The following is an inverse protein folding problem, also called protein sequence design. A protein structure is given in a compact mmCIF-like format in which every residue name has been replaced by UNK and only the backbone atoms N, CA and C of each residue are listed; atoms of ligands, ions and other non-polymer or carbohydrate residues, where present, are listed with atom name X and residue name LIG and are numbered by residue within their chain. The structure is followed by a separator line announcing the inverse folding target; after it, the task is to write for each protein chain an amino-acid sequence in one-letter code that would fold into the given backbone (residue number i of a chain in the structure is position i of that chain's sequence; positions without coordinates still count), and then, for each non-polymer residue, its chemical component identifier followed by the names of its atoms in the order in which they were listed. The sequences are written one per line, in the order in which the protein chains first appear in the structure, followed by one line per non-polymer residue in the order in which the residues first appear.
data_IF_982020295192
#
_entry.id   IF_982020295192
#
_cell.length_a   1.000
_cell.length_b   1.000
_cell.length_c   1.000
_cell.angle_alpha   90.00
_cell.angle_beta   90.00
_cell.angle_gamma   90.00
#
_symmetry.space_group_name_H-M   'P 1'
#
loop_
_entity.id
_entity.type
_entity.pdbx_description
1 polymer ?
#
# COMPACT_ATOMS: atom_id res chain seq x y z
N UNK A 1 -9.92 13.23 20.48
CA UNK A 1 -10.97 12.93 19.56
C UNK A 1 -12.49 13.32 20.74
N UNK A 2 -13.35 14.16 20.04
CA UNK A 2 -14.81 14.13 21.28
C UNK A 2 -15.48 12.76 21.26
N UNK A 3 -16.16 13.12 22.53
CA UNK A 3 -17.09 11.27 22.67
C UNK A 3 -17.73 10.96 21.82
N UNK A 4 -18.50 11.43 20.72
CA UNK A 4 -19.48 11.43 19.60
C UNK A 4 -18.06 10.84 18.28
N UNK A 5 -16.73 11.39 18.01
CA UNK A 5 -15.80 10.46 17.26
C UNK A 5 -15.44 9.23 17.76
N UNK A 6 -15.51 9.30 19.20
CA UNK A 6 -14.96 7.66 19.55
C UNK A 6 -16.65 6.60 19.50
N UNK A 7 -17.84 7.30 19.93
CA UNK A 7 -18.64 6.55 19.45
C UNK A 7 -19.07 6.15 18.18
N UNK A 8 -18.52 7.28 17.13
CA UNK A 8 -18.27 6.67 15.84
C UNK A 8 -17.80 5.84 15.17
N UNK A 9 -16.25 6.36 16.08
CA UNK A 9 -15.24 4.63 16.27
C UNK A 9 -15.73 3.59 16.40
N UNK A 10 -15.77 3.00 17.12
CA UNK A 10 -16.36 2.12 17.56
C UNK A 10 -17.95 1.38 17.33
N UNK A 11 -18.81 2.29 16.30
CA UNK A 11 -20.19 1.76 15.88
C UNK A 11 -19.32 1.16 14.66
N UNK A 12 -17.97 1.74 14.32
CA UNK A 12 -18.01 1.61 12.72
C UNK A 12 -16.92 0.40 12.94
N UNK A 13 -16.31 0.35 13.75
CA UNK A 13 -15.37 -0.71 14.74
C UNK A 13 -16.06 -1.96 14.39
N UNK A 14 -16.91 -1.89 15.96
CA UNK A 14 -17.96 -2.88 16.06
C UNK A 14 -18.84 -3.50 14.75
N UNK A 15 -18.80 -2.67 13.69
CA UNK A 15 -20.32 -2.88 12.66
C UNK A 15 -19.20 -4.02 11.42
N UNK A 16 -17.63 -3.08 11.63
CA UNK A 16 -16.93 -4.26 10.73
C UNK A 16 -16.71 -5.73 10.83
N UNK A 17 -16.40 -5.43 12.21
CA UNK A 17 -16.03 -6.60 12.87
C UNK A 17 -17.11 -8.02 13.80
N UNK A 18 -18.20 -7.58 13.94
CA UNK A 18 -19.37 -7.99 14.62
C UNK A 18 -19.97 -8.41 13.61
N UNK A 19 -20.94 -7.48 13.01
CA UNK A 19 -21.96 -8.24 11.82
C UNK A 19 -20.96 -9.03 10.61
N UNK A 20 -21.73 -10.25 10.44
CA UNK A 20 -20.97 -11.10 9.36
C UNK A 20 -21.51 -10.69 7.99
N UNK A 21 -20.49 -9.64 7.59
CA UNK A 21 -20.77 -8.99 6.31
C UNK A 21 -19.81 -9.02 5.42
N UNK A 22 -19.72 -8.67 4.26
CA UNK A 22 -18.60 -8.24 3.50
C UNK A 22 -17.91 -6.82 3.58
N UNK A 23 -17.24 -6.47 4.44
CA UNK A 23 -16.87 -5.07 5.05
C UNK A 23 -15.36 -5.08 3.99
N UNK A 24 -14.83 -3.89 4.12
CA UNK A 24 -13.77 -3.53 3.43
C UNK A 24 -12.62 -4.44 3.87
N UNK A 25 -12.75 -4.87 5.11
CA UNK A 25 -12.08 -5.75 5.99
C UNK A 25 -11.16 -7.33 5.50
N UNK A 26 -12.38 -6.87 4.55
CA UNK A 26 -12.18 -8.76 4.14
C UNK A 26 -11.43 -8.55 2.45
N UNK A 27 -11.18 -7.38 1.60
CA UNK A 27 -10.35 -7.20 0.74
C UNK A 27 -8.96 -7.34 1.28
N UNK A 28 -8.72 -6.34 2.52
CA UNK A 28 -7.21 -6.04 3.00
C UNK A 28 -6.64 -7.18 3.53
N UNK A 29 -7.31 -8.27 4.19
CA UNK A 29 -7.02 -9.51 5.13
C UNK A 29 -7.03 -10.79 4.44
N UNK A 30 -5.70 -10.80 2.97
CA UNK A 30 -5.23 -11.56 2.20
C UNK A 30 -4.22 -12.33 3.36
N UNK A 31 -3.61 -13.35 2.73
CA UNK A 31 -2.26 -14.06 3.23
C UNK A 31 -1.38 -13.25 2.69
N UNK A 32 -0.55 -12.54 3.42
CA UNK A 32 0.82 -12.06 2.73
C UNK A 32 1.59 -13.04 2.28
N UNK A 33 2.01 -12.87 1.02
CA UNK A 33 3.01 -14.01 0.92
C UNK A 33 3.81 -13.37 -0.91
N UNK A 34 4.88 -13.94 -0.51
CA UNK A 34 6.15 -13.56 -1.55
C UNK A 34 5.65 -14.72 -2.98
N UNK A 35 5.63 -13.95 -4.13
CA UNK A 35 5.34 -14.39 -5.23
C UNK A 35 6.50 -14.90 -5.91
N UNK A 36 6.63 -16.09 -5.72
CA UNK A 36 7.56 -16.94 -6.27
C UNK A 36 8.15 -17.19 -7.10
N UNK A 37 7.33 -16.57 -8.45
CA UNK A 37 7.45 -16.11 -9.91
C UNK A 37 7.35 -14.98 -10.59
N UNK A 38 7.47 -14.04 -9.48
CA UNK A 38 7.57 -12.42 -9.31
C UNK A 38 9.09 -12.34 -10.66
N UNK A 39 9.00 -11.47 -11.44
CA UNK A 39 10.40 -11.54 -12.71
C UNK A 39 10.94 -9.95 -11.54
N UNK A 40 12.58 -10.41 -11.43
CA UNK A 40 13.53 -9.33 -10.72
C UNK A 40 14.01 -8.69 -12.22
N UNK A 41 14.36 -7.70 -11.79
CA UNK A 41 14.87 -6.94 -12.82
C UNK A 41 14.61 -6.47 -14.44
N UNK A 42 13.13 -7.11 -14.43
CA UNK A 42 12.27 -6.58 -15.46
C UNK A 42 10.88 -6.72 -15.43
N UNK A 43 9.76 -6.22 -16.26
CA UNK A 43 8.64 -6.30 -16.19
C UNK A 43 7.86 -7.86 -15.96
N UNK A 44 6.94 -7.99 -15.19
CA UNK A 44 6.60 -9.32 -15.61
C UNK A 44 5.54 -9.61 -14.20
N UNK A 45 5.35 -10.84 -13.81
CA UNK A 45 4.89 -11.24 -13.05
C UNK A 45 4.92 -10.46 -11.24
N UNK A 46 4.11 -9.55 -10.92
CA UNK A 46 4.04 -8.56 -10.16
C UNK A 46 4.44 -9.39 -8.35
N UNK A 47 5.42 -8.56 -7.85
CA UNK A 47 6.08 -8.93 -6.72
C UNK A 47 4.92 -9.99 -5.63
N UNK A 48 4.10 -9.38 -5.25
CA UNK A 48 3.14 -10.14 -4.49
C UNK A 48 1.56 -10.86 -4.93
N UNK A 49 0.90 -12.33 -5.02
CA UNK A 49 0.40 -12.69 -6.03
C UNK A 49 -0.88 -11.95 -5.77
N UNK A 50 -1.99 -11.60 -4.49
CA UNK A 50 -2.91 -10.65 -4.49
C UNK A 50 -3.84 -11.67 -5.45
N UNK A 51 -4.06 -12.82 -5.29
CA UNK A 51 -5.06 -14.03 -5.96
C UNK A 51 -6.25 -13.87 -5.51
N UNK A 52 -6.56 -13.77 -4.03
CA UNK A 52 -7.56 -13.48 -3.26
C UNK A 52 -8.27 -12.50 -3.61
N UNK A 53 -7.67 -11.24 -3.63
CA UNK A 53 -7.78 -9.95 -4.46
C UNK A 53 -8.43 -9.87 -5.54
N UNK A 54 -7.67 -10.58 -6.27
CA UNK A 54 -8.13 -10.87 -7.83
C UNK A 54 -9.49 -11.49 -8.02
N UNK A 55 -10.19 -12.31 -6.77
CA UNK A 55 -11.39 -13.23 -7.04
C UNK A 55 -12.39 -12.27 -5.91
N UNK A 56 -12.07 -11.06 -5.77
CA UNK A 56 -12.73 -9.98 -4.92
C UNK A 56 -14.40 -10.58 -5.00
N UNK A 57 -15.35 -10.91 -4.50
CA UNK A 57 -16.91 -10.83 -4.42
C UNK A 57 -17.44 -10.18 -4.08
N UNK A 58 -17.15 -8.79 -3.97
CA UNK A 58 -17.86 -7.58 -3.07
C UNK A 58 -18.42 -6.71 -3.88
N UNK A 59 -18.83 -5.82 -3.87
CA UNK A 59 -19.21 -4.89 -4.72
C UNK A 59 -18.87 -3.85 -5.64
N UNK A 60 -18.99 -4.09 -7.11
CA UNK A 60 -18.61 -4.03 -8.22
C UNK A 60 -19.52 -2.53 -8.90
N UNK A 61 -18.97 -1.72 -9.53
CA UNK A 61 -19.70 -0.71 -10.39
C UNK A 61 -20.47 -1.17 -11.53
N UNK A 62 -20.59 -0.87 -12.66
CA UNK A 62 -21.19 -1.13 -13.67
C UNK A 62 -20.45 -1.87 -14.91
N UNK A 63 -19.23 -1.12 -14.46
CA UNK A 63 -17.62 -1.61 -15.38
C UNK A 63 -17.31 -3.24 -14.42
N UNK A 64 -17.26 -3.36 -13.51
CA UNK A 64 -17.10 -4.35 -12.79
C UNK A 64 -15.61 -4.05 -12.47
N UNK A 65 -15.70 -2.71 -11.69
CA UNK A 65 -14.47 -2.00 -11.22
C UNK A 65 -15.01 -2.28 -9.68
N UNK A 66 -14.06 -2.86 -8.66
CA UNK A 66 -14.31 -3.15 -7.28
C UNK A 66 -14.58 -1.89 -6.84
N UNK A 67 -15.61 -2.15 -5.71
CA UNK A 67 -16.15 -1.26 -4.62
C UNK A 67 -15.87 -1.96 -3.51
N UNK A 68 -15.18 -1.01 -2.06
CA UNK A 68 -15.11 -1.53 -0.94
C UNK A 68 -16.17 -0.26 -0.11
N UNK A 69 -16.79 -1.58 0.66
CA UNK A 69 -17.65 -1.28 1.60
C UNK A 69 -16.96 -0.84 3.35
N UNK A 70 -17.09 0.32 3.25
CA UNK A 70 -16.37 1.07 4.45
C UNK A 70 -17.71 0.85 5.51
N UNK A 71 -19.21 0.48 5.16
CA UNK A 71 -19.99 0.95 6.66
C UNK A 71 -20.12 2.03 6.76
N UNK A 72 -21.44 2.19 7.41
CA UNK A 72 -21.90 3.68 8.17
C UNK A 72 -22.06 4.57 6.59
N UNK A 73 -21.59 6.07 7.15
CA UNK A 73 -21.71 7.08 6.67
C UNK A 73 -21.13 7.19 5.17
N UNK A 74 -19.77 6.35 5.26
CA UNK A 74 -18.83 6.73 3.96
C UNK A 74 -19.27 5.50 3.16
N UNK A 75 -20.26 4.27 3.90
CA UNK A 75 -20.64 3.60 2.37
C UNK A 75 -19.66 2.97 1.41
N UNK A 76 -20.29 2.78 0.25
CA UNK A 76 -19.68 1.85 -1.36
C UNK A 76 -18.47 3.14 -1.60
N UNK A 77 -17.29 2.62 -1.43
CA UNK A 77 -16.56 3.85 -2.26
C UNK A 77 -15.65 3.36 -3.09
N UNK A 78 -14.98 3.78 -4.41
CA UNK A 78 -13.71 3.20 -4.91
C UNK A 78 -12.20 3.70 -3.89
N UNK A 79 -11.62 2.88 -3.88
CA UNK A 79 -9.94 3.17 -3.47
C UNK A 79 -9.18 2.30 -4.37
N UNK A 80 -8.16 3.61 -5.32
CA UNK A 80 -7.70 3.43 -5.99
C UNK A 80 -6.24 2.15 -5.78
N UNK A 81 -5.88 1.84 -4.43
CA UNK A 81 -5.25 1.22 -3.73
C UNK A 81 -5.91 -0.44 -4.22
N UNK A 82 -7.21 -0.37 -3.52
CA UNK A 82 -7.64 -1.71 -3.95
C UNK A 82 -7.82 -2.14 -5.25
N UNK A 83 -8.35 -1.11 -6.54
CA UNK A 83 -8.05 -1.47 -7.56
C UNK A 83 -7.13 -1.52 -8.57
N UNK A 84 -6.08 -1.02 -8.13
CA UNK A 84 -4.70 -1.29 -8.13
C UNK A 84 -4.24 -2.54 -7.82
N UNK A 85 -4.50 -3.28 -6.76
CA UNK A 85 -4.10 -4.51 -6.30
C UNK A 85 -5.25 -5.65 -7.03
N UNK A 86 -6.33 -5.53 -7.31
CA UNK A 86 -7.12 -6.53 -7.77
C UNK A 86 -6.65 -6.31 -9.30
N UNK A 87 -6.29 -5.60 -9.70
CA UNK A 87 -5.66 -5.66 -11.25
C UNK A 87 -4.51 -6.31 -11.66
N UNK A 88 -3.54 -6.02 -10.78
CA UNK A 88 -2.30 -6.87 -10.25
C UNK A 88 -2.36 -8.19 -9.95
N UNK A 89 -3.92 -8.45 -9.18
CA UNK A 89 -3.55 -9.99 -9.06
C UNK A 89 -4.14 -10.32 -9.73
N UNK A 90 -5.23 -10.37 -11.12
CA UNK A 90 -5.80 -10.94 -12.36
C UNK A 90 -4.73 -10.45 -13.29
N UNK A 91 -3.73 -9.24 -13.12
CA UNK A 91 -2.87 -10.01 -14.11
C UNK A 91 -1.47 -10.82 -13.78
N UNK A 92 -1.57 -11.07 -12.47
CA UNK A 92 -0.53 -12.42 -12.59
C UNK A 92 -1.04 -13.88 -12.56
N UNK A 93 -2.21 -14.08 -12.37
CA UNK A 93 -3.24 -15.44 -12.62
C UNK A 93 -3.28 -15.46 -14.19
N UNK A 94 -3.85 -14.33 -15.11
CA UNK A 94 -3.43 -13.98 -16.66
C UNK A 94 -2.17 -14.73 -17.01
N UNK A 95 -0.84 -14.03 -16.55
CA UNK A 95 0.38 -14.89 -16.72
C UNK A 95 0.48 -16.27 -16.63
N UNK A 96 -0.06 -16.55 -15.44
CA UNK A 96 -0.25 -18.29 -15.71
C UNK A 96 -1.14 -18.97 -16.32
N UNK A 97 -2.55 -18.49 -16.28
CA UNK A 97 -3.46 -18.78 -16.61
C UNK A 97 -3.81 -18.70 -18.43
N UNK A 98 -3.24 -18.02 -18.94
CA UNK A 98 -3.65 -16.89 -20.19
C UNK A 98 -5.42 -16.81 -20.30
N UNK A 99 -5.62 -16.64 -19.19
CA UNK A 99 -7.57 -16.73 -19.03
C UNK A 99 -7.42 -15.74 -19.75
N UNK A 100 -8.49 -15.13 -20.97
CA UNK A 100 -8.58 -13.96 -21.09
C UNK A 100 -9.69 -12.91 -19.96
N UNK A 101 -10.44 -13.79 -19.18
CA UNK A 101 -11.16 -12.55 -18.02
C UNK A 101 -10.36 -12.51 -17.08
N UNK A 102 -9.25 -12.78 -16.69
CA UNK A 102 -8.42 -11.96 -15.89
C UNK A 102 -7.52 -10.97 -16.79
N UNK A 103 -7.27 -11.12 -18.12
CA UNK A 103 -6.92 -9.86 -18.73
C UNK A 103 -7.63 -9.11 -18.89
N UNK A 104 -8.94 -9.49 -19.41
CA UNK A 104 -9.80 -7.75 -19.59
C UNK A 104 -9.85 -7.36 -17.78
N UNK A 105 -9.82 -8.06 -16.86
CA UNK A 105 -10.07 -7.29 -15.36
C UNK A 105 -8.96 -6.72 -15.20
N UNK A 106 -7.54 -7.00 -15.15
CA UNK A 106 -6.57 -6.46 -15.14
C UNK A 106 -6.28 -4.92 -16.24
N UNK A 107 -7.05 -4.96 -17.55
CA UNK A 107 -7.20 -4.03 -18.00
C UNK A 107 -8.08 -3.05 -18.03
N UNK A 108 -9.17 -3.45 -17.46
CA UNK A 108 -10.68 -2.61 -16.68
C UNK A 108 -9.92 -1.85 -15.54
N UNK A 109 -9.12 -2.58 -14.70
CA UNK A 109 -7.98 -1.57 -13.51
C UNK A 109 -7.40 -0.59 -13.96
N UNK A 110 -6.75 -0.96 -14.96
CA UNK A 110 -5.70 0.05 -15.65
C UNK A 110 -6.61 1.18 -16.51
N UNK A 111 -7.69 1.31 -17.13
CA UNK A 111 -8.28 1.53 -18.01
C UNK A 111 -9.22 2.99 -16.80
N UNK A 112 -9.79 2.50 -15.99
CA UNK A 112 -10.03 2.98 -14.50
C UNK A 112 -8.79 4.19 -14.02
N UNK A 113 -8.00 3.81 -13.73
CA UNK A 113 -6.49 4.28 -12.96
C UNK A 113 -6.20 5.40 -14.26
N UNK A 114 -6.05 5.09 -15.57
CA UNK A 114 -5.99 6.44 -16.29
C UNK A 114 -6.99 7.40 -16.34
N UNK A 115 -8.15 6.76 -16.35
CA UNK A 115 -9.69 7.61 -16.42
C UNK A 115 -9.48 8.64 -14.91
N UNK A 116 -9.61 7.74 -14.08
CA UNK A 116 -9.82 9.07 -12.69
C UNK A 116 -8.39 9.84 -12.20
N UNK A 117 -7.11 9.73 -12.91
CA UNK A 117 -5.32 10.42 -12.38
C UNK A 117 -5.80 12.04 -13.24
N UNK A 118 -6.03 12.58 -11.74
CA UNK A 118 -6.65 13.78 -11.71
C UNK A 118 -6.02 14.53 -10.62
N UNK A 119 -5.34 15.86 -11.49
CA UNK A 119 -5.24 16.99 -10.59
C UNK A 119 -5.45 17.25 -9.32
N UNK A 120 -4.11 17.57 -8.24
CA UNK A 120 -4.90 18.23 -7.15
C UNK A 120 -4.77 19.19 -7.07
N UNK A 121 -4.85 20.03 -5.86
CA UNK A 121 -5.35 21.78 -5.95
C UNK A 121 -3.59 21.97 -5.86
N UNK A 122 -2.63 21.42 -6.15
CA UNK A 122 -1.28 21.92 -6.70
C UNK A 122 -1.03 21.46 -8.07
N UNK A 123 -1.80 20.84 -8.27
CA UNK A 123 -1.87 20.64 -10.43
C UNK A 123 -1.09 19.09 -10.11
N UNK A 124 -0.82 18.72 -9.41
CA UNK A 124 0.38 17.35 -9.36
C UNK A 124 -1.04 15.84 -9.16
N UNK A 125 -0.57 15.10 -10.80
CA UNK A 125 -1.76 14.09 -11.54
C UNK A 125 -1.62 13.27 -10.08
N UNK A 126 -2.68 13.00 -9.54
CA UNK A 126 -3.06 11.92 -8.16
C UNK A 126 -3.91 11.24 -8.67
N UNK A 127 -4.32 9.79 -7.76
CA UNK A 127 -5.33 8.99 -7.73
C UNK A 127 -6.22 9.72 -6.41
N UNK A 128 -7.42 10.40 -6.53
CA UNK A 128 -8.01 10.62 -4.86
C UNK A 128 -8.89 9.23 -4.63
N UNK A 129 -8.75 9.80 -3.03
CA UNK A 129 -10.01 8.95 -2.27
C UNK A 129 -10.63 9.84 -2.14
N UNK A 130 -12.68 9.64 -2.22
CA UNK A 130 -13.28 10.89 -2.83
C UNK A 130 -14.03 10.08 -1.14
N UNK A 131 -13.74 10.19 0.13
CA UNK A 131 -14.30 10.31 1.29
C UNK A 131 -13.40 10.33 2.23
N UNK A 132 -13.83 11.15 3.24
CA UNK A 132 -13.14 11.49 4.70
C UNK A 132 -13.16 10.35 5.47
N UNK A 133 -11.67 10.18 5.96
CA UNK A 133 -10.97 9.10 6.81
C UNK A 133 -10.57 9.47 8.01
N UNK A 134 -10.97 8.61 9.01
CA UNK A 134 -10.57 8.98 10.34
C UNK A 134 -8.95 7.70 10.17
N UNK A 135 -8.23 8.59 10.44
CA UNK A 135 -7.28 8.41 10.70
C UNK A 135 -6.51 9.27 11.94
N UNK A 136 -5.17 9.12 12.35
CA UNK A 136 -4.68 10.00 13.53
C UNK A 136 -5.00 11.52 13.85
N UNK A 137 -4.56 11.96 12.64
CA UNK A 137 -5.28 13.49 11.93
C UNK A 137 -6.46 12.85 10.78
N UNK A 138 -7.65 13.67 10.96
CA UNK A 138 -8.91 13.02 10.06
C UNK A 138 -8.41 13.64 8.77
N UNK A 139 -8.46 12.79 7.17
CA UNK A 139 -7.80 12.79 6.11
C UNK A 139 -9.47 13.63 5.46
N UNK A 140 -9.57 14.79 4.91
CA UNK A 140 -10.56 15.33 4.21
C UNK A 140 -10.63 15.09 2.93
N UNK A 141 -11.89 14.37 2.19
CA UNK A 141 -11.74 14.56 0.95
C UNK A 141 -12.11 15.51 0.11
N UNK A 142 -11.06 16.04 -1.37
CA UNK A 142 -10.56 14.81 -1.44
C UNK A 142 -8.87 14.45 -0.59
N UNK A 143 -8.58 13.81 -0.77
CA UNK A 143 -6.61 12.88 -0.21
C UNK A 143 -6.22 12.21 -0.97
N UNK A 144 -5.15 11.80 -1.13
CA UNK A 144 -4.23 10.78 -2.23
C UNK A 144 -3.08 10.28 -1.08
N UNK A 145 -2.51 9.67 -1.64
CA UNK A 145 -1.57 8.57 -1.11
C UNK A 145 -0.40 7.67 -1.48
N UNK A 146 0.68 7.89 -1.33
CA UNK A 146 1.89 7.34 -1.89
C UNK A 146 1.99 6.02 -2.27
N UNK A 147 1.19 4.97 -1.63
CA UNK A 147 0.96 3.73 -1.48
C UNK A 147 0.16 3.94 -3.37
N UNK A 148 -1.10 4.58 -2.87
CA UNK A 148 -1.69 4.31 -4.39
C UNK A 148 -1.10 4.90 -5.80
N UNK A 149 -0.34 5.91 -5.73
CA UNK A 149 0.40 6.44 -6.50
C UNK A 149 1.62 5.22 -7.01
N UNK A 150 2.13 4.48 -6.22
CA UNK A 150 3.08 3.02 -6.38
C UNK A 150 2.18 2.25 -7.04
N UNK A 151 1.07 1.60 -6.04
CA UNK A 151 0.39 0.75 -7.02
C UNK A 151 0.05 0.63 -8.22
N UNK A 152 -0.61 1.85 -8.37
CA UNK A 152 -1.01 2.37 -10.19
C UNK A 152 -0.10 2.23 -11.12
N UNK A 153 0.98 3.27 -10.89
CA UNK A 153 1.69 2.90 -11.46
C UNK A 153 2.72 1.22 -11.89
N UNK A 154 2.91 0.61 -10.81
CA UNK A 154 3.23 -1.08 -11.15
C UNK A 154 2.01 -1.54 -12.21
N UNK A 155 0.76 -0.94 -12.15
CA UNK A 155 -0.53 -1.74 -12.85
C UNK A 155 0.11 -1.37 -14.47
N UNK A 156 -0.32 0.04 -14.51
CA UNK A 156 -0.27 0.78 -15.45
C UNK A 156 0.92 0.55 -16.20
N UNK A 157 2.01 0.11 -15.96
CA UNK A 157 3.30 -0.22 -16.62
C UNK A 157 3.30 -1.65 -17.21
N UNK A 158 3.09 -2.21 -16.18
CA UNK A 158 2.49 -4.03 -16.96
C UNK A 158 1.61 -4.12 -17.94
N UNK A 159 0.68 -3.32 -18.07
CA UNK A 159 -0.71 -3.67 -18.98
C UNK A 159 0.01 -3.00 -19.95
N UNK A 160 0.39 -1.36 -19.84
CA UNK A 160 1.19 -0.84 -21.19
C UNK A 160 2.03 -1.96 -22.38
N UNK A 161 2.97 -2.67 -20.79
CA UNK A 161 4.25 -3.70 -21.82
C UNK A 161 3.14 -5.00 -22.52
N UNK A 162 2.07 -5.35 -22.01
CA UNK A 162 1.47 -6.37 -22.29
C UNK A 162 0.54 -5.82 -23.37
N UNK A 163 0.19 -4.67 -23.38
CA UNK A 163 -1.04 -4.43 -24.78
C UNK A 163 -0.53 -3.48 -25.90
N UNK A 164 0.85 -2.79 -25.62
CA UNK A 164 1.78 -1.96 -26.54
C UNK A 164 1.06 -0.84 -26.37
N UNK A 165 -0.07 -0.60 -25.68
CA UNK A 165 -0.59 1.00 -25.86
C UNK A 165 -0.18 1.98 -24.92
N UNK A 166 0.42 3.24 -25.50
CA UNK A 166 0.84 4.07 -24.33
C UNK A 166 0.17 4.87 -23.37
N UNK A 167 -1.39 5.33 -23.81
CA UNK A 167 -2.02 5.82 -22.77
C UNK A 167 -0.95 5.08 -21.05
N UNK A 168 -0.84 4.05 -21.46
CA UNK A 168 -0.62 3.77 -19.79
C UNK A 168 0.46 4.03 -19.06
N UNK A 169 1.35 3.91 -20.27
CA UNK A 169 2.61 4.54 -20.11
C UNK A 169 2.96 6.02 -19.68
N UNK A 170 2.03 6.95 -20.59
CA UNK A 170 1.88 7.95 -20.09
C UNK A 170 1.29 8.61 -18.89
N UNK A 171 -0.01 7.43 -18.60
CA UNK A 171 -0.32 7.59 -17.25
C UNK A 171 0.33 7.32 -16.02
N UNK A 172 1.23 6.62 -15.96
CA UNK A 172 2.59 5.96 -15.13
C UNK A 172 3.47 7.27 -14.94
N UNK A 173 3.76 7.82 -16.51
CA UNK A 173 4.75 9.23 -16.40
C UNK A 173 4.04 10.26 -15.39
N UNK A 174 2.93 10.50 -16.11
CA UNK A 174 1.98 11.66 -15.03
C UNK A 174 1.91 11.66 -13.50
N UNK A 175 1.49 9.97 -13.05
CA UNK A 175 1.25 9.55 -11.87
C UNK A 175 3.12 9.83 -11.17
N UNK A 176 3.62 9.47 -11.78
CA UNK A 176 5.08 9.58 -11.23
C UNK A 176 5.45 10.90 -10.93
N UNK A 177 5.14 11.88 -11.27
CA UNK A 177 5.49 13.67 -10.58
C UNK A 177 5.04 13.70 -9.40
N UNK A 178 4.32 12.61 -8.91
CA UNK A 178 3.83 12.91 -7.61
C UNK A 178 4.94 12.59 -6.84
N UNK A 179 6.02 11.84 -7.29
CA UNK A 179 7.11 11.47 -6.37
C UNK A 179 8.45 12.41 -6.74
N UNK A 180 8.35 13.10 -7.48
CA UNK A 180 9.17 14.28 -7.46
C UNK A 180 9.34 15.45 -6.85
N UNK A 181 7.92 15.71 -6.45
CA UNK A 181 7.38 16.81 -5.76
C UNK A 181 7.15 16.22 -3.98
N UNK A 182 7.67 17.07 -3.28
CA UNK A 182 7.57 17.18 -1.96
C UNK A 182 5.98 17.22 -1.19
N UNK A 183 5.67 16.88 -0.37
CA UNK A 183 4.30 16.44 0.26
C UNK A 183 3.57 17.53 0.36
N UNK A 184 4.99 19.20 1.01
CA UNK A 184 4.12 20.47 0.47
C UNK A 184 3.73 21.36 -0.28
N UNK A 185 4.67 20.48 -1.76
CA UNK A 185 4.06 21.06 -2.84
C UNK A 185 3.39 19.98 -3.84
N UNK A 186 2.23 19.60 -3.18
CA UNK A 186 1.22 18.29 -3.18
C UNK A 186 2.01 17.14 -3.86
N UNK A 187 3.17 16.91 -3.84
CA UNK A 187 3.71 15.75 -4.42
C UNK A 187 3.46 14.42 -2.59
N UNK A 188 3.89 13.07 -3.02
CA UNK A 188 3.53 11.77 -1.77
C UNK A 188 5.39 12.02 -1.30
N UNK A 189 6.60 12.65 -1.34
CA UNK A 189 7.40 12.90 -0.78
C UNK A 189 7.62 13.74 0.58
N UNK A 190 8.22 13.04 1.46
CA UNK A 190 8.31 13.86 2.81
C UNK A 190 10.14 13.51 2.81
N UNK A 191 11.16 14.63 3.04
CA UNK A 191 12.27 14.47 3.33
C UNK A 191 12.89 14.61 4.49
N UNK A 192 13.17 13.84 5.38
CA UNK A 192 13.46 14.00 6.86
C UNK A 192 15.09 15.07 7.22
N UNK A 193 15.08 15.57 8.67
CA UNK A 193 16.21 16.32 8.86
C UNK A 193 17.44 15.14 8.75
N UNK A 194 17.42 13.66 8.40
CA UNK A 194 19.00 13.30 8.04
C UNK A 194 19.09 13.53 6.49
N UNK A 195 17.91 13.70 5.42
CA UNK A 195 17.69 13.64 4.42
C UNK A 195 17.37 12.18 3.82
N UNK A 196 17.11 11.27 4.51
CA UNK A 196 16.14 10.11 3.90
C UNK A 196 14.54 10.18 3.91
N UNK A 197 14.33 9.93 2.43
CA UNK A 197 12.68 9.93 1.71
C UNK A 197 11.63 8.78 2.29
N UNK A 198 10.65 9.85 2.35
CA UNK A 198 9.67 9.17 2.78
C UNK A 198 8.23 9.37 2.08
N UNK A 199 7.75 7.70 1.00
CA UNK A 199 6.89 8.29 0.63
C UNK A 199 5.71 7.39 1.13
N UNK A 200 5.05 8.41 1.85
CA UNK A 200 3.68 9.00 2.75
C UNK A 200 2.67 8.15 2.02
N UNK A 201 1.78 7.35 3.07
CA UNK A 201 0.31 6.15 2.71
C UNK A 201 -0.64 7.54 2.88
N UNK A 202 -0.28 7.81 4.38
CA UNK A 202 -1.43 9.26 4.44
C UNK A 202 -0.27 10.30 4.68
N UNK A 203 -0.80 11.68 3.99
CA UNK A 203 0.18 12.86 4.03
C UNK A 203 -0.52 13.64 5.11
N UNK A 204 -0.17 13.45 6.33
CA UNK A 204 -0.02 14.38 7.39
C UNK A 204 1.16 15.17 8.30
N UNK A 205 0.80 15.90 8.89
CA UNK A 205 1.85 16.39 9.60
C UNK A 205 1.34 16.66 11.45
N UNK A 206 2.48 16.19 12.01
CA UNK A 206 3.47 15.24 11.82
C UNK A 206 3.92 14.05 10.57
N UNK A 207 4.43 13.74 10.00
CA UNK A 207 4.41 12.22 9.03
C UNK A 207 4.56 11.05 9.86
N UNK A 208 3.98 10.24 9.90
CA UNK A 208 3.66 9.09 10.58
C UNK A 208 4.77 7.81 9.67
N UNK A 209 5.13 7.70 8.26
CA UNK A 209 6.18 6.75 7.79
C UNK A 209 5.24 5.52 8.05
N UNK A 210 4.25 4.79 7.28
CA UNK A 210 3.81 3.69 7.25
C UNK A 210 4.51 2.83 6.78
N UNK A 211 5.10 1.90 7.53
CA UNK A 211 6.19 0.94 6.62
C UNK A 211 5.61 0.30 5.53
N UNK A 212 4.96 -0.34 5.37
CA UNK A 212 4.45 -1.45 4.42
C UNK A 212 3.70 -0.28 3.68
N UNK A 213 3.25 0.87 3.38
CA UNK A 213 2.99 1.81 2.13
C UNK A 213 4.20 1.86 1.68
N UNK A 214 5.03 2.63 2.19
CA UNK A 214 5.88 2.96 2.49
C UNK A 214 6.74 2.09 1.05
N UNK A 215 7.48 0.65 1.28
CA UNK A 215 7.95 -0.56 0.74
C UNK A 215 6.94 -0.72 -0.48
N UNK A 216 5.47 -0.79 -0.58
CA UNK A 216 5.18 -1.01 -1.77
C UNK A 216 5.11 0.23 -2.66
N UNK A 217 5.48 1.21 -2.08
CA UNK A 217 5.26 2.89 -2.95
C UNK A 217 6.48 2.75 -3.70
N UNK A 218 8.00 2.29 -2.91
CA UNK A 218 9.46 2.03 -3.91
C UNK A 218 8.89 0.93 -4.95
N UNK A 219 8.30 0.27 -4.83
CA UNK A 219 8.40 -0.69 -5.84
C UNK A 219 7.33 -0.47 -7.04
N UNK A 220 6.39 0.79 -6.98
CA UNK A 220 6.29 1.32 -8.11
C UNK A 220 7.27 2.36 -8.60
N UNK A 221 8.11 3.06 -7.60
CA UNK A 221 9.09 3.65 -8.67
C UNK A 221 10.05 2.83 -9.00
N UNK A 222 10.37 1.58 -8.51
CA UNK A 222 11.36 0.48 -9.62
C UNK A 222 10.62 0.06 -10.79
N UNK A 223 9.47 -0.31 -10.84
CA UNK A 223 8.84 -1.20 -11.90
C UNK A 223 9.01 0.53 -12.66
N UNK A 224 8.60 1.66 -12.64
CA UNK A 224 8.28 2.85 -13.51
C UNK A 224 9.81 2.69 -14.21
N UNK A 225 10.58 2.85 -13.37
CA UNK A 225 12.33 2.24 -14.19
C UNK A 225 13.07 1.54 -14.65
N UNK A 226 12.40 0.30 -14.43
CA UNK A 226 12.39 -1.05 -15.24
C UNK A 226 11.73 -0.62 -16.40
N UNK A 227 10.90 0.50 -16.40
CA UNK A 227 9.88 0.46 -17.76
C UNK A 227 10.42 1.45 -18.75
N UNK A 228 10.83 2.68 -18.31
CA UNK A 228 11.25 3.81 -19.10
C UNK A 228 12.97 3.55 -18.70
N UNK A 229 13.49 3.43 -17.87
CA UNK A 229 14.51 3.48 -18.14
C UNK A 229 15.41 4.89 -17.33
N UNK A 230 14.62 5.82 -17.02
CA UNK A 230 14.46 6.72 -16.39
C UNK A 230 15.37 6.94 -14.70
N UNK A 231 16.11 7.87 -15.11
CA UNK A 231 17.88 8.04 -14.03
C UNK A 231 16.94 8.30 -12.61
N UNK A 232 16.11 9.34 -12.85
CA UNK A 232 15.60 9.76 -11.74
C UNK A 232 14.78 9.21 -11.09
N UNK A 233 13.92 8.13 -11.56
CA UNK A 233 13.02 6.66 -10.94
C UNK A 233 14.46 5.90 -10.42
N UNK A 234 15.50 5.65 -10.69
CA UNK A 234 16.23 4.93 -10.42
C UNK A 234 17.33 5.32 -9.19
N UNK A 235 17.42 6.48 -9.18
CA UNK A 235 18.20 7.32 -8.10
C UNK A 235 17.24 7.34 -6.85
N UNK A 236 15.76 7.46 -7.53
CA UNK A 236 14.81 7.60 -6.28
C UNK A 236 14.36 6.40 -5.64
N UNK A 237 14.78 5.30 -6.26
CA UNK A 237 14.55 4.06 -5.52
C UNK A 237 15.76 3.04 -4.65
N UNK A 238 16.90 3.90 -5.35
CA UNK A 238 17.97 3.86 -4.43
C UNK A 238 18.02 4.69 -3.07
N UNK A 239 17.65 6.09 -2.67
CA UNK A 239 17.21 6.67 -1.86
C UNK A 239 16.28 5.76 -0.99
N UNK A 240 15.10 4.98 -1.42
CA UNK A 240 14.08 5.10 -1.04
C UNK A 240 14.88 3.15 0.24
N UNK A 241 15.20 2.42 -0.73
CA UNK A 241 16.16 1.14 -0.40
C UNK A 241 17.20 1.95 0.89
N UNK A 242 17.82 2.95 0.93
CA UNK A 242 18.84 3.48 1.85
C UNK A 242 18.13 4.27 2.82
N UNK A 243 16.83 4.45 2.86
CA UNK A 243 16.02 5.31 4.02
C UNK A 243 16.12 3.94 4.79
N UNK A 244 14.96 2.76 3.96
CA UNK A 244 14.39 1.67 4.44
C UNK A 244 15.77 1.19 5.80
N UNK A 245 17.05 0.92 4.84
CA UNK A 245 18.09 0.10 5.39
C UNK A 245 18.61 1.00 6.62
N UNK A 246 18.66 2.14 7.20
CA UNK A 246 18.46 2.99 8.35
C UNK A 246 17.36 3.15 9.14
N UNK A 247 16.39 2.57 8.74
CA UNK A 247 15.06 2.99 9.55
C UNK A 247 14.84 1.58 9.98
N UNK A 248 14.90 0.34 9.59
CA UNK A 248 14.20 -0.81 9.83
C UNK A 248 14.97 -0.76 11.53
N UNK A 249 15.11 -0.34 12.15
CA UNK A 249 15.63 -0.76 13.62
C UNK A 249 14.78 0.05 14.29
N UNK A 250 14.35 1.17 13.44
CA UNK A 250 13.26 2.23 14.17
C UNK A 250 11.49 1.40 14.58
N UNK A 251 11.94 0.32 13.77
CA UNK A 251 10.18 -0.50 13.53
C UNK A 251 10.13 -1.97 14.05
N UNK A 252 11.93 -2.32 14.59
CA UNK A 252 12.01 -3.47 15.31
C UNK A 252 11.66 -3.57 17.02
N UNK A 253 10.71 -3.71 17.46
CA UNK A 253 10.22 -3.68 19.17
C UNK A 253 11.00 -4.60 19.41
N UNK A 254 11.83 -5.75 19.29
CA UNK A 254 12.39 -7.29 20.30
C UNK A 254 11.46 -7.99 19.81
N UNK A 255 10.35 -7.84 19.91
CA UNK A 255 9.51 -8.69 19.89
C UNK A 255 8.15 -9.39 19.03
N UNK A 256 8.57 -7.52 18.27
CA UNK A 256 7.27 -7.59 16.89
C UNK A 256 7.41 -6.18 16.13
N UNK A 257 6.96 -6.08 15.06
CA UNK A 257 7.42 -5.15 14.34
C UNK A 257 6.34 -3.91 14.13
N UNK A 258 7.16 -2.70 14.51
CA UNK A 258 6.17 -1.17 14.32
C UNK A 258 5.23 -1.37 13.05
N UNK A 259 3.88 -0.92 12.99
CA UNK A 259 2.97 -0.46 11.75
C UNK A 259 3.34 1.34 11.31
N UNK A 260 3.61 2.04 12.03
CA UNK A 260 4.13 3.34 11.30
C UNK A 260 4.85 3.91 12.81
N UNK A 261 6.14 5.52 12.29
CA UNK A 261 6.83 5.98 13.25
C UNK A 261 6.06 7.43 14.06
N UNK A 262 4.98 7.01 14.19
CA UNK A 262 3.88 8.17 14.41
C UNK A 262 4.04 9.34 15.64
N UNK A 263 5.24 8.93 16.11
CA UNK A 263 6.01 9.43 17.41
C UNK A 263 4.78 9.59 18.49
N UNK A 264 3.95 8.69 18.73
CA UNK A 264 2.81 8.38 19.75
C UNK A 264 3.93 8.27 21.36
N UNK A 265 3.21 8.83 22.32
CA UNK A 265 3.89 7.58 23.38
C UNK A 265 3.86 6.43 23.54
N UNK A 266 2.47 5.81 23.44
CA UNK A 266 2.48 4.43 22.60
C UNK A 266 2.62 4.11 21.65
N UNK A 267 3.55 3.36 21.47
CA UNK A 267 3.65 2.56 20.07
C UNK A 267 2.62 1.98 19.20
N UNK A 268 2.35 2.39 17.85
CA UNK A 268 1.31 1.41 17.17
C UNK A 268 1.91 0.21 16.51
N UNK A 269 1.79 -1.24 17.38
CA UNK A 269 2.07 -2.14 17.04
C UNK A 269 1.30 -2.64 15.68
N UNK A 270 2.20 -2.90 15.06
CA UNK A 270 1.53 -3.74 13.58
C UNK A 270 0.26 -5.06 14.30
N UNK A 271 -1.08 -5.28 13.22
CA UNK A 271 -1.39 -6.59 13.46
C UNK A 271 -0.79 -7.53 12.93
N UNK A 272 -1.52 -8.76 13.62
CA UNK A 272 -0.82 -10.36 13.16
C UNK A 272 -0.29 -10.00 11.44
N UNK A 273 -1.45 -9.77 10.33
CA UNK A 273 -1.58 -9.17 9.55
C UNK A 273 -0.56 -8.37 8.54
N UNK A 274 -0.12 -6.94 9.29
CA UNK A 274 0.46 -6.66 8.76
C UNK A 274 1.66 -6.64 9.24
N UNK A 275 2.32 -7.63 10.14
CA UNK A 275 3.79 -7.65 10.75
C UNK A 275 4.05 -9.15 9.92
N UNK A 276 3.47 -9.62 9.08
CA UNK A 276 3.04 -10.89 8.35
C UNK A 276 3.66 -10.33 7.06
N UNK A 277 2.90 -9.34 6.44
CA UNK A 277 3.33 -8.38 5.48
C UNK A 277 4.56 -8.00 5.38
N UNK A 278 4.61 -7.39 6.57
CA UNK A 278 6.19 -6.65 6.51
C UNK A 278 7.28 -7.52 6.36
N UNK A 279 7.53 -9.04 7.18
CA UNK A 279 7.93 -9.63 6.73
C UNK A 279 8.20 -10.44 4.91
N UNK A 280 6.84 -10.50 4.47
CA UNK A 280 7.11 -10.71 3.01
C UNK A 280 7.63 -10.06 2.67
N UNK A 281 7.11 -8.72 2.42
CA UNK A 281 8.13 -7.35 2.14
C UNK A 281 9.07 -7.16 2.22
N UNK A 282 9.80 -7.54 3.25
CA UNK A 282 11.26 -7.24 3.70
C UNK A 282 12.49 -8.67 2.85
N UNK A 283 11.43 -9.68 2.62
CA UNK A 283 11.79 -10.79 2.06
C UNK A 283 12.20 -10.29 -0.08
N UNK A 284 10.97 -9.98 -0.24
CA UNK A 284 10.93 -9.14 -1.43
C UNK A 284 12.29 -8.15 -1.57
N UNK A 285 12.36 -7.40 -0.60
CA UNK A 285 13.24 -5.91 -0.79
C UNK A 285 14.86 -7.01 -0.43
N UNK A 286 15.24 -8.41 0.15
CA UNK A 286 16.22 -8.98 -0.41
C UNK A 286 16.30 -9.08 -1.89
N UNK A 287 15.35 -9.85 -2.45
CA UNK A 287 15.30 -10.63 -3.99
C UNK A 287 15.26 -9.15 -4.86
N UNK A 288 14.47 -7.91 -4.73
CA UNK A 288 15.19 -7.25 -5.62
C UNK A 288 16.42 -6.13 -5.43
N UNK A 289 17.09 -6.28 -4.20
CA UNK A 289 17.96 -5.15 -3.98
C UNK A 289 19.57 -6.13 -3.56
N UNK A 290 19.73 -7.64 -3.34
CA UNK A 290 20.10 -8.82 -3.13
C UNK A 290 20.85 -7.77 -1.60
N UNK A 291 20.19 -7.44 -0.83
CA UNK A 291 20.76 -6.60 0.48
C UNK A 291 20.12 -7.57 1.89
N UNK A 292 21.30 -8.56 2.16
CA UNK A 292 21.26 -9.43 3.40
C UNK A 292 20.80 -8.76 4.38
N UNK A 293 20.24 -7.61 4.59
CA UNK A 293 20.12 -6.64 6.31
C UNK A 293 18.15 -7.06 5.91
N UNK A 294 17.44 -6.50 4.75
CA UNK A 294 16.36 -6.99 4.96
C UNK A 294 15.98 -8.78 5.00
N UNK A 295 16.74 -9.43 4.60
CA UNK A 295 16.49 -11.03 4.70
C UNK A 295 16.74 -11.52 6.30
N UNK A 296 17.65 -10.46 7.01
CA UNK A 296 17.98 -10.67 8.75
C UNK A 296 17.05 -9.92 9.54
N UNK A 297 16.55 -9.26 8.74
CA UNK A 297 15.02 -8.83 9.38
C UNK A 297 14.19 -9.03 9.28
N UNK A 298 14.05 -9.83 7.67
CA UNK A 298 12.28 -10.82 7.86
C UNK A 298 12.59 -12.04 8.75
N UNK A 299 13.64 -13.01 8.36
CA UNK A 299 13.84 -14.24 9.42
C UNK A 299 13.78 -13.68 11.04
N UNK A 300 14.32 -12.62 11.53
CA UNK A 300 14.22 -12.32 13.27
C UNK A 300 13.07 -11.87 13.23
N UNK A 301 12.14 -11.21 12.69
CA UNK A 301 10.55 -11.16 12.49
C UNK A 301 9.63 -12.19 12.36
N UNK A 302 9.90 -13.06 11.39
CA UNK A 302 9.74 -14.35 11.36
C UNK A 302 9.39 -15.53 12.75
N UNK A 303 10.57 -15.13 13.17
CA UNK A 303 10.78 -15.71 14.97
C UNK A 303 9.34 -14.93 16.00
N UNK A 304 9.29 -13.85 16.11
CA UNK A 304 8.91 -13.26 16.41
C UNK A 304 7.16 -13.49 16.24
N UNK A 305 6.71 -13.84 15.27
CA UNK A 305 5.31 -14.67 14.65
C UNK A 305 5.50 -15.93 15.55
N UNK A 306 6.14 -16.79 15.36
CA UNK A 306 6.24 -18.20 15.72
C UNK A 306 6.12 -18.14 17.56
N UNK A 307 6.67 -16.69 18.17
CA UNK A 307 6.62 -17.48 19.98
C UNK A 307 5.49 -17.00 20.05
N UNK A 308 4.82 -17.73 21.06
CA UNK A 308 3.23 -17.34 21.91
C UNK A 308 3.31 -16.31 22.41
N UNK A 309 4.53 -16.22 23.50
CA UNK A 309 5.11 -15.40 24.44
C UNK A 309 4.78 -13.74 23.76
N UNK A 310 5.77 -13.67 22.26
CA UNK A 310 5.96 -12.40 21.47
C UNK A 310 4.24 -11.91 20.98
N UNK A 311 3.77 -12.87 20.64
CA UNK A 311 2.53 -12.51 19.88
C UNK A 311 1.02 -12.33 20.79
N UNK A 312 1.03 -12.48 22.23
CA UNK A 312 0.39 -12.05 22.84
C UNK A 312 0.94 -10.42 23.53
N UNK A 313 1.80 -10.68 23.59
CA UNK A 313 2.64 -9.38 24.25
C UNK A 313 2.44 -8.26 23.18
N UNK A 314 2.14 -8.53 21.73
CA UNK A 314 1.65 -7.73 20.55
C UNK A 314 0.71 -7.44 20.44
N UNK A 315 -0.46 -8.37 21.48
CA UNK A 315 -1.96 -8.20 21.41
C UNK A 315 -2.13 -7.33 22.17
N UNK A 316 -1.34 -7.81 23.73
CA UNK A 316 -1.65 -6.78 24.91
C UNK A 316 -1.28 -5.33 24.14
N UNK A 317 -0.03 -5.24 23.38
CA UNK A 317 0.33 -4.01 23.30
C UNK A 317 -0.63 -2.81 22.26
N UNK A 318 -1.30 -3.55 21.66
CA UNK A 318 -2.32 -3.54 20.55
C UNK A 318 -3.72 -3.20 20.99
N UNK A 319 -3.92 -3.77 21.88
CA UNK A 319 -5.14 -3.58 23.07
C UNK A 319 -5.04 -2.30 23.90
N UNK A 320 -3.99 -2.05 24.74
CA UNK A 320 -3.67 -0.78 25.05
C UNK A 320 -3.38 0.48 24.30
N UNK A 321 -2.83 0.88 22.73
CA UNK A 321 -3.07 1.11 22.08
C UNK A 321 -4.39 1.63 21.85
N UNK A 322 -5.15 0.71 21.50
CA UNK A 322 -6.86 0.73 20.62
C UNK A 322 -7.23 2.00 22.41
N UNK A 323 -6.93 1.17 23.27
CA UNK A 323 -7.76 1.36 24.43
C UNK A 323 -7.43 3.25 24.75
N UNK A 324 -6.13 3.67 24.41
CA UNK A 324 -5.73 5.03 25.08
C UNK A 324 -5.91 6.09 23.61
N UNK A 325 -6.11 5.65 22.08
CA UNK A 325 -5.82 6.15 21.45
C UNK A 325 -7.28 6.45 20.33
N UNK A 326 -8.11 5.14 20.67
CA UNK A 326 -9.04 5.49 20.02
C UNK A 326 -10.48 4.93 20.92
#
# INVERSE_FOLDING_TARGET
MSVAARLNYYRRVCSAYLLPGKSQLTFWHDQPQVNPSASIGQLGEYYMPFFEKADYIGPHDGDGIPLLNYHGNIGRQYNPIAISQWGLGNFNLFLRSKDPERKRKSVAAADWLVKHLEPNSFGVPVWNHLFDWEYRTPLKAPWYSGLAQGQGISLLVRIGQETGKSDYLEAATRAFDSFLKSTQDGGAVFTDERGDIWFEEYIVSPPTHILNGFIWAAWGVYDFFLATKDKAAQELFIRAVNTLRQNLDGYDLGFWSLYEQSGTRLPMVASPFYHQLHVAQLRLMYRLTGDELFSRYADRWETYARSRAKRTRALCYKGAFKLCYY
#
